data_IF_883578187046
#
_entry.id   IF_883578187046
#
_cell.length_a   1.000
_cell.length_b   1.000
_cell.length_c   1.000
_cell.angle_alpha   90.00
_cell.angle_beta   90.00
_cell.angle_gamma   90.00
#
_symmetry.space_group_name_H-M   'P 1'
#
loop_
_entity.id
_entity.type
_entity.pdbx_description
1 polymer ?
#
# COMPACT_ATOMS: atom_id res chain seq x y z
N UNK A 1 26.28 -16.89 23.36
CA UNK A 1 25.04 -17.39 22.26
C UNK A 1 25.39 -16.48 20.90
N UNK A 2 24.45 -17.25 19.88
CA UNK A 2 24.66 -16.55 18.67
C UNK A 2 23.67 -15.51 18.83
N UNK A 3 24.23 -14.25 18.36
CA UNK A 3 23.33 -13.05 18.43
C UNK A 3 21.96 -13.34 17.16
N UNK A 4 21.12 -13.63 17.60
CA UNK A 4 19.75 -13.27 16.39
C UNK A 4 19.57 -11.81 15.93
N UNK A 5 19.70 -12.17 14.73
CA UNK A 5 19.15 -11.31 13.68
C UNK A 5 18.41 -11.43 12.73
N UNK A 6 16.98 -10.54 12.11
CA UNK A 6 16.46 -10.65 10.57
C UNK A 6 17.00 -9.98 9.96
N UNK A 7 17.01 -10.21 8.48
CA UNK A 7 17.49 -9.24 7.34
C UNK A 7 17.29 -7.63 7.16
N UNK A 8 18.08 -7.19 6.90
CA UNK A 8 18.25 -6.07 6.77
C UNK A 8 17.20 -5.25 5.99
N UNK A 9 16.37 -4.13 6.67
CA UNK A 9 15.25 -3.50 6.02
C UNK A 9 13.31 -4.73 5.77
N UNK A 10 13.90 -5.87 6.56
CA UNK A 10 12.51 -6.53 7.16
C UNK A 10 12.31 -6.37 8.83
N UNK A 11 11.29 -6.51 9.32
CA UNK A 11 10.39 -6.60 10.38
C UNK A 11 9.84 -7.74 10.59
N UNK A 12 9.86 -7.45 12.46
CA UNK A 12 9.06 -8.40 12.89
C UNK A 12 7.66 -7.13 13.93
N UNK A 13 6.68 -7.86 13.75
CA UNK A 13 5.41 -6.87 13.98
C UNK A 13 5.17 -7.76 15.26
N UNK A 14 4.65 -6.38 16.42
CA UNK A 14 4.26 -7.36 17.71
C UNK A 14 2.13 -7.43 17.51
N UNK A 15 2.10 -8.12 18.30
CA UNK A 15 0.64 -7.97 18.12
C UNK A 15 -0.08 -6.91 18.42
N UNK A 16 0.40 -5.71 19.20
CA UNK A 16 -0.39 -4.46 18.55
C UNK A 16 -0.07 -4.22 17.54
N UNK A 17 1.31 -3.97 16.95
CA UNK A 17 1.49 -3.49 15.70
C UNK A 17 0.72 -4.24 14.46
N UNK A 18 0.45 -5.48 14.77
CA UNK A 18 -0.35 -5.89 13.92
C UNK A 18 -1.78 -5.67 13.83
N UNK A 19 -2.36 -5.62 14.86
CA UNK A 19 -4.00 -4.73 15.45
C UNK A 19 -3.86 -3.38 14.47
N UNK A 20 -3.09 -2.74 14.57
CA UNK A 20 -3.07 -1.60 13.64
C UNK A 20 -2.92 -1.88 12.37
N UNK A 21 -2.06 -2.98 11.40
CA UNK A 21 -1.95 -3.00 10.43
C UNK A 21 -3.45 -3.82 10.41
N UNK A 22 -3.78 -4.30 10.80
CA UNK A 22 -5.02 -5.20 9.75
C UNK A 22 -6.36 -3.65 10.35
N UNK A 23 -6.52 -2.53 10.71
CA UNK A 23 -6.95 -1.81 10.75
C UNK A 23 -6.34 -0.83 9.86
N UNK A 24 -5.99 -0.87 8.94
CA UNK A 24 -5.57 -0.12 7.78
C UNK A 24 -5.86 -1.60 6.59
N UNK A 25 -5.44 -2.76 6.48
CA UNK A 25 -6.15 -3.66 5.74
C UNK A 25 -7.50 -3.56 5.34
N UNK A 26 -7.97 -3.81 6.45
CA UNK A 26 -9.57 -4.31 6.65
C UNK A 26 -10.54 -2.84 6.41
N UNK A 27 -9.94 -1.53 6.57
CA UNK A 27 -10.13 -0.40 6.30
C UNK A 27 -10.39 -0.03 4.58
N UNK A 28 -9.26 -0.84 4.17
CA UNK A 28 -8.87 -0.67 2.42
C UNK A 28 -9.92 -1.57 1.87
N UNK A 29 -9.89 -3.11 2.55
CA UNK A 29 -10.36 -3.93 1.70
C UNK A 29 -12.18 -3.83 2.02
N UNK A 30 -12.54 -3.23 2.98
CA UNK A 30 -13.54 -3.05 3.00
C UNK A 30 -14.11 -1.47 2.02
N UNK A 31 -12.93 -0.38 1.54
CA UNK A 31 -13.84 0.74 0.27
C UNK A 31 -13.58 -0.47 -0.48
N UNK A 32 -12.80 -1.14 -1.00
CA UNK A 32 -12.76 -1.73 -2.60
C UNK A 32 -13.59 -2.40 -2.56
N UNK A 33 -14.39 -3.55 -1.82
CA UNK A 33 -15.68 -4.04 -1.90
C UNK A 33 -16.61 -2.62 -1.99
N UNK A 34 -17.00 -2.03 -1.67
CA UNK A 34 -17.74 -0.77 -1.69
C UNK A 34 -17.98 -0.26 -3.50
N UNK A 35 -16.40 -0.47 -4.02
CA UNK A 35 -16.45 -0.12 -5.18
C UNK A 35 -16.71 -1.13 -6.11
N UNK A 36 -17.12 -2.69 -5.47
CA UNK A 36 -17.07 -4.07 -6.34
C UNK A 36 -15.94 -4.51 -7.07
N UNK A 37 -14.82 -3.93 -6.68
CA UNK A 37 -13.80 -4.86 -6.38
C UNK A 37 -13.40 -6.61 -5.98
N UNK A 38 -13.09 -7.02 -6.70
CA UNK A 38 -12.77 -8.58 -6.39
C UNK A 38 -11.60 -8.85 -5.75
N UNK A 39 -10.94 -9.69 -4.83
CA UNK A 39 -9.93 -9.74 -4.00
C UNK A 39 -9.25 -11.19 -4.76
N UNK A 40 -8.28 -11.18 -5.20
CA UNK A 40 -7.31 -12.36 -5.72
C UNK A 40 -5.46 -11.97 -5.10
N UNK A 41 -4.84 -13.24 -5.11
CA UNK A 41 -3.89 -13.46 -4.35
C UNK A 41 -2.76 -13.95 -5.80
N UNK A 42 -1.63 -13.60 -6.14
CA UNK A 42 -0.42 -14.15 -6.77
C UNK A 42 0.75 -14.89 -5.82
N UNK A 43 1.10 -15.87 -6.49
CA UNK A 43 1.94 -16.23 -5.70
C UNK A 43 3.25 -14.98 -5.17
N UNK A 44 3.63 -15.62 -4.67
CA UNK A 44 5.42 -14.09 -3.88
C UNK A 44 6.68 -14.67 -4.98
N UNK A 45 6.40 -15.47 -4.72
CA UNK A 45 7.85 -16.26 -6.33
C UNK A 45 7.04 -15.73 -7.47
N UNK A 46 7.89 -15.70 -8.59
CA UNK A 46 7.78 -15.19 -9.94
C UNK A 46 8.79 -15.96 -10.56
N UNK A 47 9.00 -16.60 -12.04
CA UNK A 47 10.01 -16.73 -12.94
C UNK A 47 10.73 -15.50 -13.02
N UNK A 48 11.65 -15.15 -13.30
CA UNK A 48 12.90 -14.20 -13.62
C UNK A 48 12.36 -13.20 -15.06
N UNK A 49 12.00 -14.55 -15.83
CA UNK A 49 11.58 -13.77 -17.07
C UNK A 49 10.23 -13.36 -17.02
N UNK A 50 9.04 -13.32 -16.13
CA UNK A 50 8.13 -12.48 -15.69
C UNK A 50 8.47 -11.23 -15.23
N UNK A 51 9.23 -11.60 -14.48
CA UNK A 51 9.91 -10.29 -13.60
C UNK A 51 11.07 -9.66 -14.44
N UNK A 52 11.93 -9.60 -15.44
CA UNK A 52 12.80 -8.77 -15.33
C UNK A 52 12.62 -8.15 -16.34
N UNK A 53 13.17 -7.12 -16.87
CA UNK A 53 12.91 -5.99 -18.29
C UNK A 53 11.80 -5.38 -18.16
N UNK A 54 10.81 -5.29 -17.13
CA UNK A 54 9.62 -4.81 -16.70
C UNK A 54 9.55 -3.59 -16.07
N UNK A 55 11.01 -3.34 -14.95
CA UNK A 55 10.76 -2.41 -14.16
C UNK A 55 12.01 -1.13 -14.65
N UNK A 56 12.36 -1.32 -16.15
CA UNK A 56 13.84 -0.63 -16.27
C UNK A 56 15.25 -1.17 -15.65
N UNK A 57 15.60 -0.76 -16.15
CA UNK A 57 17.46 -1.18 -15.10
C UNK A 57 17.59 -0.86 -14.16
N UNK A 58 17.13 0.14 -13.39
CA UNK A 58 17.08 0.24 -12.25
C UNK A 58 16.25 -0.67 -11.28
N UNK A 59 14.79 -0.73 -11.80
CA UNK A 59 14.03 -1.94 -11.00
C UNK A 59 14.74 -3.17 -11.18
N UNK A 60 15.31 -3.44 -12.16
CA UNK A 60 15.74 -5.26 -12.34
C UNK A 60 17.00 -5.13 -11.26
N UNK A 61 17.51 -3.98 -10.85
CA UNK A 61 18.73 -4.08 -10.44
C UNK A 61 18.50 -4.69 -8.39
N UNK A 62 17.05 -4.05 -8.32
CA UNK A 62 15.87 -4.34 -7.07
C UNK A 62 15.69 -5.31 -6.82
N UNK A 63 15.51 -6.70 -8.05
CA UNK A 63 15.51 -7.56 -8.31
C UNK A 63 15.78 -8.84 -6.65
N UNK A 64 14.50 -9.03 -5.93
CA UNK A 64 15.16 -10.62 -4.71
C UNK A 64 15.45 -11.70 -5.98
N UNK A 65 16.64 -11.95 -6.43
CA UNK A 65 16.40 -13.31 -6.85
C UNK A 65 16.98 -14.44 -6.18
N UNK A 66 16.02 -15.79 -6.26
CA UNK A 66 16.02 -17.10 -5.40
C UNK A 66 17.05 -18.05 -6.26
N UNK A 67 18.52 -17.89 -5.39
CA UNK A 67 19.16 -19.30 -6.07
C UNK A 67 18.23 -20.61 -5.91
N UNK A 68 18.53 -21.20 -7.42
CA UNK A 68 18.12 -22.66 -7.01
C UNK A 68 18.49 -23.26 -6.33
N UNK A 69 17.40 -24.06 -6.49
CA UNK A 69 17.33 -25.46 -5.63
C UNK A 69 19.11 -26.30 -5.93
N UNK A 70 19.36 -27.58 -4.57
CA UNK A 70 20.30 -28.72 -5.19
C UNK A 70 21.34 -27.93 -5.79
N UNK A 71 21.90 -28.95 -6.58
CA UNK A 71 23.47 -28.63 -7.05
C UNK A 71 23.15 -27.29 -8.18
N UNK A 72 23.11 -25.91 -7.48
CA UNK A 72 22.99 -24.76 -8.43
C UNK A 72 24.00 -24.38 -9.55
N UNK A 73 25.15 -25.06 -9.38
CA UNK A 73 26.51 -24.96 -10.07
C UNK A 73 26.23 -25.98 -11.22
N UNK A 74 25.80 -27.39 -11.26
CA UNK A 74 25.78 -27.94 -12.21
C UNK A 74 25.73 -27.33 -13.82
N UNK A 75 25.15 -26.62 -13.82
CA UNK A 75 24.34 -26.06 -15.13
C UNK A 75 25.72 -25.05 -16.22
N UNK A 76 27.11 -24.97 -14.61
CA UNK A 76 27.40 -23.49 -15.27
C UNK A 76 29.15 -24.19 -15.75
N UNK A 77 29.90 -23.71 -16.59
CA UNK A 77 31.03 -24.62 -16.47
C UNK A 77 32.31 -23.50 -15.71
N UNK A 78 33.21 -24.02 -15.73
CA UNK A 78 34.61 -23.21 -14.86
C UNK A 78 35.03 -21.72 -15.63
N UNK A 79 34.71 -21.73 -17.10
CA UNK A 79 34.99 -20.59 -17.61
C UNK A 79 34.01 -19.71 -17.34
N UNK A 80 32.94 -19.55 -17.50
CA UNK A 80 31.58 -18.68 -16.91
C UNK A 80 32.31 -17.89 -15.48
N UNK A 81 32.09 -19.23 -14.98
CA UNK A 81 32.96 -19.09 -13.45
C UNK A 81 33.63 -17.99 -13.09
N UNK A 82 34.86 -17.80 -14.15
CA UNK A 82 35.63 -17.39 -13.83
C UNK A 82 35.92 -15.90 -14.43
N UNK A 83 34.67 -16.11 -15.64
CA UNK A 83 34.14 -14.54 -16.25
C UNK A 83 33.85 -13.85 -15.28
N UNK A 84 33.21 -14.17 -13.90
CA UNK A 84 32.45 -13.17 -13.05
C UNK A 84 31.36 -12.24 -13.49
N UNK A 85 31.00 -12.72 -14.67
CA UNK A 85 29.86 -11.29 -14.95
C UNK A 85 28.67 -12.55 -14.17
N UNK A 86 28.18 -11.52 -13.06
CA UNK A 86 27.24 -11.72 -12.15
C UNK A 86 25.13 -11.62 -13.14
N UNK A 87 25.58 -10.77 -14.28
CA UNK A 87 24.57 -10.53 -14.66
C UNK A 87 23.68 -11.69 -15.42
N UNK A 88 25.12 -12.47 -16.55
CA UNK A 88 24.70 -13.50 -16.79
C UNK A 88 24.63 -14.71 -16.35
N UNK A 89 25.56 -14.76 -15.09
CA UNK A 89 25.41 -16.05 -14.07
C UNK A 89 24.46 -16.22 -13.01
N UNK A 90 23.48 -14.65 -13.10
CA UNK A 90 21.89 -14.84 -12.38
C UNK A 90 21.06 -15.61 -13.17
N UNK A 91 21.10 -15.37 -14.68
CA UNK A 91 19.92 -16.24 -15.28
C UNK A 91 20.20 -17.45 -15.23
N UNK A 92 21.24 -17.82 -14.92
CA UNK A 92 21.59 -19.48 -14.81
C UNK A 92 21.52 -20.14 -13.49
N UNK A 93 22.03 -19.45 -12.30
CA UNK A 93 21.65 -19.75 -11.00
C UNK A 93 20.17 -19.46 -10.71
N UNK A 94 18.96 -18.79 -11.21
CA UNK A 94 18.28 -18.12 -10.37
C UNK A 94 17.09 -18.28 -11.68
N UNK A 95 16.24 -18.95 -11.36
CA UNK A 95 15.20 -19.26 -12.28
C UNK A 95 13.93 -18.24 -11.88
N UNK A 96 13.77 -18.23 -10.65
CA UNK A 96 12.76 -17.15 -9.70
C UNK A 96 13.43 -15.55 -8.84
N UNK A 97 12.37 -15.43 -8.72
CA UNK A 97 12.96 -14.31 -7.82
C UNK A 97 11.23 -13.57 -6.71
N UNK A 98 11.72 -12.74 -6.16
CA UNK A 98 11.06 -12.42 -5.23
C UNK A 98 10.26 -11.08 -6.31
N UNK A 99 8.62 -10.92 -5.97
CA UNK A 99 7.56 -10.20 -6.84
C UNK A 99 8.40 -9.10 -6.22
N UNK A 100 7.93 -7.78 -7.03
CA UNK A 100 8.87 -6.36 -7.13
C UNK A 100 7.35 -5.32 -6.65
N UNK A 101 6.74 -5.73 -7.18
CA UNK A 101 5.05 -4.86 -7.08
C UNK A 101 4.28 -6.29 -7.32
N UNK A 102 2.78 -6.05 -7.17
CA UNK A 102 1.70 -6.65 -7.90
C UNK A 102 1.24 -6.34 -8.88
N UNK A 103 1.21 -5.34 -10.04
CA UNK A 103 1.34 -5.10 -10.95
C UNK A 103 1.42 -5.72 -12.24
N UNK A 104 2.74 -6.39 -12.80
CA UNK A 104 3.06 -7.27 -12.98
C UNK A 104 3.01 -8.80 -13.34
N UNK A 105 2.59 -9.44 -11.93
CA UNK A 105 2.31 -10.30 -11.32
C UNK A 105 0.77 -10.31 -11.79
N UNK A 106 -0.24 -9.47 -11.82
CA UNK A 106 -1.72 -9.27 -12.12
C UNK A 106 -1.51 -9.62 -13.71
N UNK A 107 -1.13 -8.62 -14.42
CA UNK A 107 -0.53 -8.64 -15.78
C UNK A 107 -0.73 -10.30 -16.41
N UNK A 108 0.36 -10.72 -15.74
CA UNK A 108 0.64 -12.32 -15.92
C UNK A 108 -0.40 -13.09 -15.79
N UNK A 109 -1.28 -13.03 -14.95
CA UNK A 109 -2.32 -13.85 -14.28
C UNK A 109 -3.67 -13.56 -15.14
N UNK A 110 -3.78 -12.25 -15.50
CA UNK A 110 -5.02 -11.81 -16.62
C UNK A 110 -4.93 -12.51 -17.81
N UNK A 111 -3.39 -12.42 -18.46
CA UNK A 111 -3.21 -13.46 -19.68
C UNK A 111 -3.57 -14.53 -19.55
N UNK A 112 -3.10 -15.39 -18.19
CA UNK A 112 -3.12 -16.48 -18.09
C UNK A 112 -4.65 -17.26 -17.65
N UNK A 113 -5.33 -16.70 -17.24
CA UNK A 113 -7.03 -16.64 -17.13
C UNK A 113 -8.03 -16.25 -17.64
N UNK A 114 -7.52 -15.60 -19.36
CA UNK A 114 -8.22 -14.83 -20.50
C UNK A 114 -9.55 -15.72 -20.56
N UNK A 115 -9.64 -16.73 -20.43
CA UNK A 115 -10.60 -17.35 -20.54
C UNK A 115 -11.95 -17.42 -19.52
N UNK A 116 -11.61 -17.26 -18.37
CA UNK A 116 -12.28 -17.25 -16.67
C UNK A 116 -12.56 -16.16 -16.32
N UNK A 117 -11.93 -14.92 -16.87
CA UNK A 117 -11.83 -13.59 -16.37
C UNK A 117 -13.06 -12.99 -17.62
N UNK A 118 -14.10 -12.27 -16.93
CA UNK A 118 -14.85 -11.20 -17.34
C UNK A 118 -14.57 -9.53 -17.80
N UNK A 119 -14.65 -9.33 -18.50
CA UNK A 119 -13.77 -8.02 -18.88
C UNK A 119 -15.10 -6.89 -18.14
N UNK A 120 -14.97 -6.15 -18.31
CA UNK A 120 -14.14 -5.37 -17.39
C UNK A 120 -13.65 -5.55 -16.03
N UNK A 121 -12.38 -6.71 -15.78
CA UNK A 121 -12.12 -6.60 -14.70
C UNK A 121 -12.06 -5.79 -13.52
N UNK A 122 -12.45 -6.27 -12.53
CA UNK A 122 -11.96 -5.15 -11.22
C UNK A 122 -11.51 -6.04 -10.18
N UNK A 123 -10.01 -6.35 -9.99
CA UNK A 123 -9.47 -6.91 -8.81
C UNK A 123 -9.14 -6.01 -7.79
N UNK A 124 -8.71 -6.31 -6.66
CA UNK A 124 -7.81 -5.90 -5.48
C UNK A 124 -6.89 -7.10 -4.62
N UNK A 125 -5.70 -6.66 -4.18
CA UNK A 125 -4.28 -7.58 -3.67
C UNK A 125 -3.93 -6.56 -2.68
N UNK A 126 -4.05 -7.31 -1.44
CA UNK A 126 -3.56 -6.55 -0.44
C UNK A 126 -2.12 -8.18 0.54
N UNK A 127 -0.90 -7.53 -0.31
CA UNK A 127 0.33 -8.72 -0.04
C UNK A 127 1.39 -7.75 0.16
N UNK A 128 2.24 -8.76 0.66
CA UNK A 128 3.77 -8.06 0.64
C UNK A 128 4.67 -7.98 -0.77
N UNK A 129 5.61 -7.19 -0.98
CA UNK A 129 6.41 -7.07 -2.08
C UNK A 129 7.66 -7.02 -1.78
N UNK A 130 9.09 -7.12 -2.28
CA UNK A 130 10.02 -7.30 -2.42
C UNK A 130 10.87 -6.22 -3.10
N UNK A 131 11.95 -5.26 -2.47
CA UNK A 131 12.77 -4.33 -2.82
C UNK A 131 14.01 -4.58 -2.41
N UNK A 132 15.40 -4.09 -3.48
CA UNK A 132 16.34 -4.52 -2.67
C UNK A 132 17.15 -3.13 -2.05
N UNK A 133 16.14 -1.95 -2.04
CA UNK A 133 16.57 -0.62 -1.67
C UNK A 133 17.37 -0.35 -0.40
N UNK A 134 17.86 0.60 -0.35
CA UNK A 134 18.83 0.99 0.46
C UNK A 134 17.60 1.51 1.81
N UNK A 135 17.37 0.92 2.90
CA UNK A 135 16.65 0.62 4.17
C UNK A 135 16.80 2.08 4.65
N UNK A 136 15.31 2.86 4.49
CA UNK A 136 15.62 4.13 5.49
C UNK A 136 14.00 4.49 5.60
N UNK A 137 13.67 5.25 6.58
CA UNK A 137 12.23 5.88 7.53
C UNK A 137 11.14 5.52 5.77
N UNK A 138 10.31 4.87 6.38
CA UNK A 138 9.47 4.43 5.17
C UNK A 138 9.18 3.90 3.78
N UNK A 139 10.78 3.24 4.01
CA UNK A 139 11.31 2.21 2.75
C UNK A 139 11.75 0.98 3.85
N UNK A 140 11.29 0.38 3.32
CA UNK A 140 11.74 -0.93 3.40
C UNK A 140 12.22 -2.37 2.68
N UNK A 141 12.68 -3.31 2.75
CA UNK A 141 13.36 -4.48 1.67
C UNK A 141 11.60 -5.31 1.38
N UNK A 142 10.62 -5.71 2.68
CA UNK A 142 9.66 -6.42 2.91
C UNK A 142 8.50 -5.40 3.07
N UNK A 143 7.59 -5.16 1.71
CA UNK A 143 6.51 -3.89 2.58
C UNK A 143 5.27 -4.46 2.25
N UNK A 144 3.84 -4.19 2.50
CA UNK A 144 2.81 -4.63 1.92
C UNK A 144 2.45 -3.48 1.01
N UNK A 145 1.61 -4.05 -0.44
CA UNK A 145 0.86 -2.85 -1.14
C UNK A 145 -0.98 -3.29 -1.38
N UNK A 146 -1.27 -2.48 -1.18
CA UNK A 146 -2.95 -2.46 -1.53
C UNK A 146 -3.01 -2.21 -2.45
N UNK A 147 -3.11 -3.00 -3.60
CA UNK A 147 -3.79 -2.63 -5.44
C UNK A 147 -5.03 -2.56 -5.10
N UNK A 148 -5.62 -1.88 -6.09
CA UNK A 148 -6.52 -2.15 -7.14
C UNK A 148 -6.64 -1.85 -8.10
N UNK A 149 -7.05 -2.36 -9.23
CA UNK A 149 -6.85 -1.98 -10.71
C UNK A 149 -7.93 -2.70 -11.36
N UNK A 150 -8.29 -1.90 -12.75
CA UNK A 150 -9.34 -2.13 -13.38
C UNK A 150 -8.97 -2.39 -14.95
N UNK A 151 -9.08 -3.36 -15.39
CA UNK A 151 -8.59 -3.99 -17.03
C UNK A 151 -9.80 -3.96 -17.88
N UNK A 152 -9.28 -4.11 -18.93
CA UNK A 152 -10.21 -4.32 -20.36
C UNK A 152 -11.64 -2.78 -20.59
N UNK A 153 -10.94 -1.67 -20.04
CA UNK A 153 -12.02 -0.99 -20.31
C UNK A 153 -11.07 0.69 -20.20
N UNK A 154 -11.32 1.36 -21.47
CA UNK A 154 -10.63 2.37 -21.54
C UNK A 154 -11.60 3.65 -21.33
N UNK A 155 -12.49 3.70 -20.19
CA UNK A 155 -13.03 4.53 -20.38
C UNK A 155 -12.49 5.53 -18.72
N UNK A 156 -12.39 6.53 -18.94
CA UNK A 156 -12.13 7.32 -17.65
C UNK A 156 -12.69 7.57 -16.66
N UNK A 157 -13.43 7.10 -16.20
CA UNK A 157 -14.62 6.98 -15.22
C UNK A 157 -13.66 6.13 -13.88
N UNK A 158 -13.15 5.21 -14.81
CA UNK A 158 -12.53 3.90 -13.85
C UNK A 158 -10.86 5.26 -12.96
N UNK A 159 -10.72 6.40 -13.39
CA UNK A 159 -10.16 7.33 -13.04
C UNK A 159 -10.66 7.85 -11.96
N UNK A 160 -11.96 8.67 -12.23
CA UNK A 160 -12.43 9.14 -11.69
C UNK A 160 -12.93 8.23 -10.29
N UNK A 161 -13.08 7.15 -10.23
CA UNK A 161 -13.38 5.86 -9.16
C UNK A 161 -12.19 6.04 -8.47
N UNK A 162 -11.49 5.55 -9.02
CA UNK A 162 -9.98 5.41 -8.15
C UNK A 162 -9.46 6.59 -7.22
N UNK A 163 -10.07 7.96 -8.34
CA UNK A 163 -9.63 8.90 -7.15
C UNK A 163 -10.84 9.10 -5.80
N UNK A 164 -12.03 8.45 -6.03
CA UNK A 164 -13.01 8.47 -5.20
C UNK A 164 -12.75 7.55 -4.11
N UNK A 165 -12.14 6.94 -4.64
CA UNK A 165 -11.51 5.62 -3.82
C UNK A 165 -10.28 6.18 -2.36
N UNK A 166 -9.30 6.57 -3.18
CA UNK A 166 -8.62 7.51 -2.57
C UNK A 166 -9.18 8.02 -1.54
N UNK A 167 -9.80 9.32 -1.70
CA UNK A 167 -10.17 10.09 -1.18
C UNK A 167 -11.31 9.55 -0.09
N UNK A 168 -11.90 8.27 0.00
CA UNK A 168 -12.69 7.74 0.65
C UNK A 168 -11.53 7.25 2.04
N UNK A 169 -10.80 6.47 1.45
CA UNK A 169 -9.89 5.59 2.29
C UNK A 169 -9.04 6.42 3.30
N UNK A 170 -8.79 7.67 2.65
CA UNK A 170 -7.85 9.00 3.58
C UNK A 170 -9.27 9.55 4.87
N UNK A 171 -10.10 10.05 4.41
CA UNK A 171 -10.72 10.55 4.77
C UNK A 171 -11.48 9.58 6.37
N UNK A 172 -11.46 8.21 5.99
CA UNK A 172 -11.77 7.33 6.78
C UNK A 172 -10.95 7.13 7.72
N UNK A 173 -9.07 7.55 7.42
CA UNK A 173 -8.45 7.30 8.35
C UNK A 173 -8.12 8.32 9.03
N UNK A 174 -8.62 9.50 8.53
CA UNK A 174 -8.89 10.97 9.45
C UNK A 174 -6.97 11.54 8.93
N UNK A 175 -6.71 11.17 7.79
CA UNK A 175 -5.30 12.08 7.36
C UNK A 175 -6.14 12.70 6.46
N UNK A 176 -5.56 14.02 6.10
CA UNK A 176 -5.52 15.13 5.34
C UNK A 176 -4.57 14.90 4.17
N UNK A 177 -4.92 14.77 2.73
CA UNK A 177 -3.86 14.70 2.11
C UNK A 177 -4.26 15.43 0.73
N UNK A 178 -2.91 15.79 -0.33
CA UNK A 178 -3.24 15.64 -1.43
C UNK A 178 -3.23 15.00 -2.43
N UNK A 179 -4.18 14.85 -3.38
CA UNK A 179 -4.40 13.66 -4.13
C UNK A 179 -3.92 14.42 -5.75
N UNK A 180 -2.76 14.53 -5.90
CA UNK A 180 -1.78 14.87 -7.19
C UNK A 180 -2.46 14.15 -8.69
N UNK A 181 -2.91 14.61 -9.38
CA UNK A 181 -2.92 14.11 -10.99
C UNK A 181 -1.59 14.89 -11.54
N UNK A 182 -1.52 13.71 -12.68
CA UNK A 182 -0.75 14.17 -14.30
C UNK A 182 -1.63 13.64 -15.31
N UNK A 183 -0.65 13.39 -16.53
CA UNK A 183 -1.13 12.67 -17.74
C UNK A 183 0.59 12.26 -18.38
N UNK A 184 0.75 11.47 -18.92
CA UNK A 184 1.87 10.76 -19.62
C UNK A 184 2.01 11.70 -20.69
N UNK A 185 1.02 11.94 -21.21
CA UNK A 185 0.74 12.25 -22.62
C UNK A 185 0.65 14.47 -22.31
N UNK A 186 0.83 14.75 -21.51
CA UNK A 186 1.01 15.96 -21.18
C UNK A 186 2.43 15.99 -21.41
N UNK A 187 2.86 14.96 -20.53
CA UNK A 187 4.51 15.23 -20.01
C UNK A 187 5.37 15.03 -21.60
N UNK A 188 4.54 14.05 -22.42
CA UNK A 188 5.43 13.82 -23.94
C UNK A 188 5.17 15.08 -24.88
N UNK A 189 4.06 15.18 -25.00
CA UNK A 189 3.50 16.69 -25.59
C UNK A 189 4.53 17.89 -25.29
N UNK A 190 4.94 18.21 -23.89
CA UNK A 190 5.79 19.17 -23.46
C UNK A 190 7.03 18.63 -24.03
N UNK A 191 7.81 17.25 -23.97
CA UNK A 191 8.90 17.35 -24.66
C UNK A 191 8.72 17.62 -26.21
N UNK A 192 7.78 17.38 -26.54
CA UNK A 192 7.51 17.55 -28.28
C UNK A 192 7.76 18.81 -28.66
N UNK A 193 6.89 19.53 -27.66
CA UNK A 193 6.96 20.96 -28.01
C UNK A 193 8.17 22.33 -27.76
N UNK A 194 8.98 21.35 -26.90
CA UNK A 194 10.52 21.81 -26.36
C UNK A 194 11.18 21.41 -27.39
N UNK A 195 10.86 20.70 -28.26
CA UNK A 195 11.92 20.02 -28.92
C UNK A 195 12.89 19.08 -28.49
N UNK A 196 12.78 18.22 -27.88
CA UNK A 196 13.67 17.27 -26.80
C UNK A 196 12.81 15.66 -26.90
N UNK A 197 12.13 15.90 -27.73
CA UNK A 197 11.07 14.58 -27.58
C UNK A 197 11.92 12.80 -26.63
N UNK A 198 12.94 12.65 -27.63
CA UNK A 198 13.90 12.00 -27.32
C UNK A 198 14.33 11.75 -26.01
N UNK A 199 14.19 12.47 -25.32
CA UNK A 199 14.72 12.62 -23.75
C UNK A 199 13.66 12.61 -23.00
N UNK A 200 12.61 12.55 -23.51
CA UNK A 200 11.60 12.86 -22.03
C UNK A 200 11.82 11.96 -21.16
N UNK A 201 12.09 10.59 -21.26
CA UNK A 201 12.74 10.13 -19.76
C UNK A 201 13.90 10.90 -18.65
N UNK A 202 14.94 11.51 -19.79
CA UNK A 202 16.02 12.08 -18.95
C UNK A 202 14.93 13.09 -18.10
N UNK A 203 14.02 14.32 -18.94
CA UNK A 203 13.37 15.48 -18.11
C UNK A 203 12.82 14.84 -17.46
N UNK A 204 11.43 14.08 -17.14
CA UNK A 204 10.78 13.35 -15.83
C UNK A 204 11.41 12.70 -14.98
N UNK A 205 12.66 12.22 -15.43
CA UNK A 205 13.74 11.77 -13.75
C UNK A 205 14.23 12.87 -13.52
N UNK A 206 14.35 14.08 -13.98
CA UNK A 206 15.17 15.43 -13.54
C UNK A 206 13.94 16.34 -12.92
N UNK A 207 12.54 16.46 -13.36
CA UNK A 207 11.43 17.32 -12.74
C UNK A 207 11.12 16.58 -11.58
N UNK A 208 11.44 15.03 -11.58
CA UNK A 208 10.61 14.56 -10.30
C UNK A 208 11.59 14.63 -9.42
N UNK A 209 12.68 15.08 -9.29
CA UNK A 209 13.66 15.26 -8.11
C UNK A 209 13.40 16.88 -7.54
N UNK A 210 13.10 17.61 -8.31
CA UNK A 210 12.13 19.07 -7.88
C UNK A 210 12.16 19.17 -6.03
N UNK A 211 11.73 18.44 -5.59
CA UNK A 211 11.41 18.52 -4.40
C UNK A 211 12.77 18.51 -3.76
N UNK A 212 13.83 17.68 -3.90
CA UNK A 212 14.58 17.39 -2.89
C UNK A 212 16.26 17.96 -3.38
N UNK A 213 16.23 18.28 -4.85
CA UNK A 213 17.58 19.33 -5.54
C UNK A 213 17.20 20.81 -5.61
N UNK A 214 15.67 21.03 -6.11
CA UNK A 214 15.10 22.91 -6.01
C UNK A 214 15.53 22.72 -7.29
N UNK A 215 14.91 23.74 -7.80
CA UNK A 215 15.12 24.64 -9.32
C UNK A 215 16.48 24.57 -10.19
N UNK A 216 16.98 24.95 -9.54
CA UNK A 216 18.86 25.15 -9.61
C UNK A 216 19.25 24.09 -10.17
N UNK A 217 18.89 22.84 -9.02
CA UNK A 217 19.55 21.10 -9.10
C UNK A 217 18.76 20.45 -10.43
N UNK A 218 17.42 20.92 -10.76
CA UNK A 218 16.41 20.39 -11.59
C UNK A 218 17.77 20.88 -12.99
N UNK A 219 17.74 22.30 -13.32
CA UNK A 219 17.82 22.94 -14.64
C UNK A 219 19.74 22.19 -14.75
N UNK A 220 20.70 21.86 -13.38
CA UNK A 220 22.48 21.80 -13.96
C UNK A 220 21.69 20.54 -14.23
N UNK A 221 21.04 19.30 -13.39
CA UNK A 221 20.79 17.94 -14.12
C UNK A 221 20.53 18.12 -15.73
N UNK A 222 19.15 18.66 -15.79
CA UNK A 222 18.58 19.00 -17.17
C UNK A 222 20.02 18.76 -18.71
N UNK A 223 20.34 20.20 -17.99
CA UNK A 223 21.65 20.64 -19.13
C UNK A 223 23.03 19.04 -19.16
N UNK A 224 23.28 18.31 -17.90
CA UNK A 224 23.60 17.60 -18.12
C UNK A 224 23.55 16.20 -18.62
N UNK A 225 22.48 16.17 -18.97
CA UNK A 225 21.45 14.88 -19.30
C UNK A 225 21.47 15.72 -21.27
N UNK A 226 22.00 16.83 -21.28
CA UNK A 226 22.20 17.34 -22.63
C UNK A 226 20.87 18.24 -23.62
N UNK A 227 20.04 18.47 -22.51
CA UNK A 227 18.72 19.38 -22.93
C UNK A 227 19.91 20.41 -23.41
N UNK A 228 18.63 21.30 -24.29
CA UNK A 228 19.41 22.54 -24.57
C UNK A 228 19.16 23.82 -24.00
N UNK A 229 19.64 24.58 -23.69
CA UNK A 229 19.37 26.16 -22.95
C UNK A 229 17.83 26.13 -23.03
N UNK A 230 17.73 26.41 -24.25
CA UNK A 230 16.43 26.99 -25.09
C UNK A 230 15.05 26.34 -24.25
N UNK A 231 15.42 24.62 -24.60
CA UNK A 231 14.13 24.03 -23.93
C UNK A 231 14.10 24.01 -22.35
N UNK A 232 15.19 24.33 -21.33
CA UNK A 232 15.23 24.11 -19.80
C UNK A 232 14.62 26.10 -19.79
N UNK A 233 14.64 26.69 -20.40
CA UNK A 233 14.37 28.00 -20.67
C UNK A 233 12.41 27.66 -20.85
N UNK A 234 12.20 27.25 -21.31
CA UNK A 234 10.76 26.87 -21.80
C UNK A 234 10.01 26.10 -20.54
N UNK A 235 11.32 25.20 -20.42
CA UNK A 235 10.23 24.09 -19.19
C UNK A 235 10.08 25.52 -17.56
N UNK A 236 10.70 26.49 -17.67
CA UNK A 236 10.89 26.77 -16.55
C UNK A 236 9.23 27.61 -15.72
N UNK A 237 8.65 28.16 -16.51
CA UNK A 237 6.97 28.64 -16.36
C UNK A 237 6.29 27.53 -16.30
N UNK A 238 6.36 25.70 -16.57
CA UNK A 238 5.63 24.63 -16.54
C UNK A 238 5.80 24.05 -15.36
N UNK A 239 7.10 24.10 -14.65
CA UNK A 239 7.75 23.41 -13.51
C UNK A 239 7.05 24.49 -12.48
N UNK A 240 7.18 25.84 -12.50
CA UNK A 240 6.66 27.09 -11.83
C UNK A 240 5.48 26.98 -11.50
N UNK A 241 4.34 26.98 -12.07
CA UNK A 241 3.31 26.96 -12.16
C UNK A 241 2.69 26.63 -10.82
N UNK A 242 1.89 27.54 -10.96
CA UNK A 242 0.98 27.72 -9.46
C UNK A 242 -0.41 28.75 -10.36
N UNK A 243 -1.80 28.05 -9.40
CA UNK A 243 -3.32 28.41 -9.77
C UNK A 243 -3.82 27.43 -9.44
N UNK A 244 -4.94 27.63 -10.03
CA UNK A 244 -6.22 26.16 -10.02
C UNK A 244 -5.99 25.56 -11.03
N UNK A 245 -6.91 24.37 -11.18
CA UNK A 245 -6.78 23.03 -11.78
C UNK A 245 -7.03 23.72 -13.15
N UNK A 246 -7.94 24.62 -13.56
CA UNK A 246 -8.84 25.07 -14.62
C UNK A 246 -7.56 25.98 -15.06
N UNK A 247 -6.98 26.79 -14.21
CA UNK A 247 -5.62 27.64 -14.79
C UNK A 247 -4.75 27.10 -15.51
N UNK A 248 -4.67 26.25 -14.63
CA UNK A 248 -3.17 25.09 -15.23
C UNK A 248 -3.59 24.41 -16.59
N UNK A 249 -4.40 24.11 -16.70
CA UNK A 249 -5.13 23.33 -17.95
C UNK A 249 -5.09 24.63 -19.13
N UNK A 250 -5.79 25.48 -19.06
CA UNK A 250 -5.93 26.34 -19.79
C UNK A 250 -4.00 26.97 -20.64
N UNK A 251 -3.29 27.00 -19.33
CA UNK A 251 -2.01 27.53 -19.74
C UNK A 251 -1.12 26.49 -20.40
N UNK A 252 -1.56 24.86 -20.34
CA UNK A 252 -0.81 23.85 -20.35
C UNK A 252 -1.79 23.69 -22.01
N UNK A 253 -2.71 23.92 -22.04
CA UNK A 253 -3.59 23.45 -23.69
C UNK A 253 -3.10 24.53 -24.79
N UNK A 254 -2.92 25.70 -24.43
CA UNK A 254 -1.99 27.22 -25.82
C UNK A 254 -0.92 26.31 -26.20
N UNK A 255 -0.26 26.13 -24.49
CA UNK A 255 1.09 25.60 -25.01
C UNK A 255 1.44 24.27 -25.68
N UNK A 256 0.47 23.54 -25.53
CA UNK A 256 0.75 22.28 -26.49
C UNK A 256 -0.08 22.39 -27.21
N UNK A 257 -0.59 23.20 -28.01
CA UNK A 257 -1.35 23.06 -29.36
C UNK A 257 -0.91 22.54 -30.58
N UNK A 258 0.39 22.51 -30.89
CA UNK A 258 0.76 21.83 -31.83
C UNK A 258 1.11 20.74 -31.32
N UNK A 259 1.04 20.29 -30.50
CA UNK A 259 1.23 18.63 -30.02
C UNK A 259 0.17 17.82 -29.94
N UNK A 260 -0.18 16.80 -30.91
CA UNK A 260 -1.55 16.00 -31.04
C UNK A 260 -1.50 15.22 -29.53
N UNK A 261 -0.38 14.44 -29.13
CA UNK A 261 -0.45 13.61 -28.28
C UNK A 261 -0.80 14.26 -26.39
N UNK A 262 -0.03 15.54 -27.12
CA UNK A 262 -0.22 16.65 -25.53
C UNK A 262 -1.71 16.89 -25.30
N UNK A 263 -2.37 17.59 -26.33
CA UNK A 263 -3.70 17.84 -26.20
C UNK A 263 -4.70 16.86 -26.13
N UNK A 264 -4.50 15.70 -26.18
CA UNK A 264 -5.46 14.61 -25.85
C UNK A 264 -5.08 14.48 -24.19
N UNK A 265 -3.58 14.71 -23.46
CA UNK A 265 -3.63 14.40 -22.59
C UNK A 265 -4.14 15.84 -21.59
N UNK A 266 -4.26 16.72 -22.40
CA UNK A 266 -5.31 17.77 -21.89
C UNK A 266 -6.67 17.42 -21.62
N UNK A 267 -7.24 17.27 -22.75
CA UNK A 267 -8.78 16.86 -22.99
C UNK A 267 -9.09 15.38 -21.75
N UNK A 268 -8.27 14.69 -21.56
CA UNK A 268 -8.31 13.59 -20.86
C UNK A 268 -8.26 14.04 -19.05
N UNK A 269 -7.34 14.68 -19.14
CA UNK A 269 -6.96 15.32 -17.73
C UNK A 269 -8.67 16.37 -17.28
N UNK A 270 -8.69 17.07 -18.26
CA UNK A 270 -9.87 18.07 -17.75
C UNK A 270 -11.27 17.27 -17.85
N UNK A 271 -11.60 16.04 -18.36
CA UNK A 271 -12.46 15.35 -17.85
C UNK A 271 -12.38 14.61 -16.91
N UNK A 272 -11.33 14.09 -16.39
CA UNK A 272 -11.10 13.56 -15.42
C UNK A 272 -11.69 14.80 -14.12
N UNK A 273 -11.03 15.61 -14.09
CA UNK A 273 -11.19 16.55 -12.84
C UNK A 273 -12.74 17.27 -12.88
N UNK A 274 -13.13 17.33 -14.43
CA UNK A 274 -14.78 17.62 -14.28
C UNK A 274 -15.57 16.61 -14.01
N UNK A 275 -15.27 15.92 -13.90
CA UNK A 275 -16.07 14.87 -13.13
C UNK A 275 -16.12 14.44 -11.65
N UNK A 276 -14.47 14.31 -11.42
CA UNK A 276 -14.06 14.56 -10.21
C UNK A 276 -14.76 15.23 -9.22
N UNK A 277 -15.17 16.51 -9.23
CA UNK A 277 -15.44 17.86 -9.29
C UNK A 277 -17.11 17.10 -9.23
N UNK A 278 -17.89 16.31 -9.56
CA UNK A 278 -18.93 16.43 -8.97
C UNK A 278 -19.34 15.11 -8.22
N UNK A 279 -18.34 14.62 -7.59
CA UNK A 279 -18.07 13.66 -7.18
C UNK A 279 -18.48 13.74 -5.40
N UNK A 280 -17.82 14.69 -5.27
CA UNK A 280 -17.69 15.31 -3.83
C UNK A 280 -16.76 15.31 -3.38
N UNK A 281 -15.54 15.51 -3.94
CA UNK A 281 -14.28 14.88 -3.02
C UNK A 281 -13.68 15.87 -1.81
N UNK A 282 -13.04 15.00 -0.90
CA UNK A 282 -12.96 15.99 0.37
C UNK A 282 -11.79 16.79 0.84
N UNK A 283 -10.70 15.63 0.17
CA UNK A 283 -9.17 15.83 0.25
C UNK A 283 -9.19 16.65 -1.34
N UNK A 284 -7.66 17.59 -1.00
CA UNK A 284 -7.61 18.37 -2.20
C UNK A 284 -7.09 17.56 -3.63
N UNK A 285 -7.58 18.04 -4.54
CA UNK A 285 -6.79 17.17 -5.63
C UNK A 285 -6.89 17.95 -7.00
N UNK A 286 -5.53 17.89 -7.15
CA UNK A 286 -4.52 18.90 -7.82
C UNK A 286 -3.65 18.64 -9.28
N UNK A 287 -3.71 18.99 -9.92
CA UNK A 287 -3.09 19.18 -11.17
C UNK A 287 -1.55 19.04 -10.72
N UNK A 288 -0.55 18.32 -11.03
CA UNK A 288 0.62 18.47 -10.69
C UNK A 288 1.11 18.14 -11.73
N UNK A 289 1.88 19.37 -12.47
CA UNK A 289 3.03 19.31 -13.81
C UNK A 289 4.28 18.47 -13.77
N UNK A 290 4.42 19.06 -12.27
CA UNK A 290 5.51 18.04 -12.08
C UNK A 290 5.82 16.96 -11.40
N UNK A 291 4.34 16.35 -11.45
CA UNK A 291 4.57 15.37 -10.76
C UNK A 291 5.02 13.86 -12.48
N UNK A 292 6.03 13.59 -12.47
CA UNK A 292 6.86 12.82 -13.53
C UNK A 292 7.01 11.11 -13.17
N UNK A 293 7.00 11.08 -11.94
CA UNK A 293 7.20 10.20 -11.18
C UNK A 293 6.03 8.90 -12.10
N UNK A 294 6.73 7.34 -11.67
CA UNK A 294 6.04 6.54 -11.76
C UNK A 294 6.70 5.07 -12.65
N UNK A 295 6.19 4.00 -12.80
CA UNK A 295 7.12 2.79 -13.73
C UNK A 295 7.01 3.13 -14.98
N UNK A 296 7.47 2.85 -15.64
CA UNK A 296 7.72 3.04 -17.04
C UNK A 296 6.67 2.94 -18.26
N UNK A 297 5.89 1.55 -17.36
CA UNK A 297 4.69 0.97 -17.86
C UNK A 297 3.53 2.44 -17.94
N UNK A 298 2.89 3.38 -17.43
CA UNK A 298 2.24 4.36 -17.47
C UNK A 298 2.15 5.11 -18.78
N UNK A 299 0.87 4.90 -19.65
CA UNK A 299 0.58 5.63 -20.52
C UNK A 299 -0.05 6.57 -20.87
N UNK A 300 -0.71 7.22 -19.69
CA UNK A 300 -2.24 8.00 -19.28
C UNK A 300 -2.22 9.20 -18.06
N UNK A 301 -3.09 9.08 -17.45
CA UNK A 301 -3.16 9.54 -16.02
C UNK A 301 -2.30 9.11 -15.33
N UNK A 302 -1.40 9.36 -14.27
CA UNK A 302 -0.48 9.12 -13.57
C UNK A 302 -1.34 10.25 -12.05
N UNK A 303 -0.94 9.17 -11.04
CA UNK A 303 -1.69 9.76 -9.72
C UNK A 303 -0.19 9.49 -8.72
N UNK A 304 -0.41 10.28 -7.54
CA UNK A 304 0.91 10.89 -6.19
C UNK A 304 -0.37 10.91 -5.21
N UNK A 305 -0.40 10.11 -3.87
CA UNK A 305 -1.20 11.11 -2.83
C UNK A 305 0.19 11.38 -1.63
N UNK A 306 0.07 12.66 -1.13
CA UNK A 306 1.23 12.71 0.14
C UNK A 306 0.24 13.65 1.01
N UNK A 307 0.27 12.90 2.62
CA UNK A 307 -0.39 13.70 3.40
C UNK A 307 0.05 14.93 3.78
N UNK A 308 -0.68 15.36 4.03
CA UNK A 308 -0.16 17.37 4.76
C UNK A 308 0.07 17.75 5.50
N UNK A 309 -0.19 16.64 6.70
CA UNK A 309 0.37 16.90 8.00
C UNK A 309 1.63 16.22 8.78
N UNK A 310 2.04 15.10 7.37
CA UNK A 310 3.00 14.19 8.39
C UNK A 310 4.28 14.28 7.28
N UNK A 311 5.54 14.48 7.51
CA UNK A 311 6.92 14.68 6.51
C UNK A 311 6.86 12.93 5.84
N UNK A 312 6.43 12.77 5.06
CA UNK A 312 7.06 11.36 4.82
C UNK A 312 6.59 10.99 2.70
N UNK A 313 7.18 10.61 1.82
CA UNK A 313 6.80 10.11 0.91
C UNK A 313 5.15 9.78 0.38
N UNK A 314 5.72 9.68 -1.07
CA UNK A 314 3.95 9.30 -1.61
C UNK A 314 3.72 8.41 -0.83
N UNK A 315 2.47 8.38 -0.34
CA UNK A 315 1.75 7.08 0.81
C UNK A 315 1.07 6.23 -0.04
N UNK A 316 0.77 6.66 -1.72
CA UNK A 316 -0.33 6.19 -2.47
C UNK A 316 -0.15 6.56 -3.87
N UNK A 317 0.65 5.63 -4.88
CA UNK A 317 0.78 6.08 -6.06
C UNK A 317 -0.22 5.12 -7.22
N UNK A 318 -0.13 5.72 -8.67
CA UNK A 318 -1.16 4.75 -9.16
C UNK A 318 -1.35 5.70 -10.76
N UNK A 319 -1.50 4.72 -11.93
CA UNK A 319 -1.91 5.26 -13.30
C UNK A 319 -2.41 4.32 -14.34
N UNK A 320 -2.64 4.67 -15.57
CA UNK A 320 -3.19 4.00 -16.80
C UNK A 320 -1.72 3.45 -17.51
N UNK A 321 -2.17 2.11 -17.48
CA UNK A 321 -1.03 1.09 -18.29
C UNK A 321 -2.62 0.93 -19.82
N UNK A 322 -1.59 1.06 -20.49
CA UNK A 322 -2.56 0.25 -21.84
C UNK A 322 -2.01 -0.77 -22.45
N UNK A 323 -0.69 -1.42 -21.89
CA UNK A 323 -0.05 -2.48 -23.12
C UNK A 323 0.75 -3.34 -22.16
N UNK A 324 0.39 -3.29 -20.82
CA UNK A 324 1.27 -4.07 -19.80
C UNK A 324 1.16 -5.83 -20.08
N UNK A 325 -0.43 -6.04 -20.48
CA UNK A 325 -0.30 -7.18 -21.03
C UNK A 325 0.14 -7.75 -22.17
N UNK A 326 0.68 -6.86 -22.99
CA UNK A 326 1.29 -7.36 -24.70
C UNK A 326 2.55 -7.70 -24.13
N UNK A 327 3.25 -7.69 -23.13
CA UNK A 327 4.33 -7.80 -23.13
C UNK A 327 4.26 -9.95 -22.46
N UNK A 328 3.22 -9.89 -22.08
CA UNK A 328 2.52 -11.70 -21.97
C UNK A 328 2.17 -12.21 -23.06
N UNK A 329 1.92 -11.32 -24.52
CA UNK A 329 1.31 -11.82 -25.64
C UNK A 329 -0.15 -11.67 -25.74
N UNK A 330 -0.78 -11.17 -25.13
CA UNK A 330 -1.97 -10.43 -24.98
C UNK A 330 -1.94 -8.68 -25.36
N UNK A 331 -1.95 -8.04 -25.99
CA UNK A 331 -2.07 -6.39 -26.43
C UNK A 331 -3.11 -5.78 -26.52
N UNK A 332 -2.72 -5.07 -26.50
CA UNK A 332 -4.23 -3.48 -26.36
C UNK A 332 -5.54 -3.68 -25.14
N UNK A 333 -4.53 -4.55 -24.08
CA UNK A 333 -5.72 -4.32 -23.16
C UNK A 333 -5.60 -3.54 -22.00
N UNK A 334 -6.13 -2.42 -22.08
CA UNK A 334 -6.27 -1.12 -21.08
C UNK A 334 -6.34 -1.74 -19.93
N UNK A 335 -5.78 -0.98 -18.67
CA UNK A 335 -5.86 -0.73 -17.15
C UNK A 335 -5.20 0.35 -16.76
N UNK A 336 -5.80 0.46 -15.58
CA UNK A 336 -5.73 1.71 -14.52
C UNK A 336 -6.03 1.18 -13.64
N UNK A 337 -5.18 1.45 -12.16
CA UNK A 337 -4.99 1.08 -10.82
C UNK A 337 -4.12 1.81 -10.09
N UNK A 338 -4.39 1.77 -8.33
CA UNK A 338 -3.80 2.35 -7.52
C UNK A 338 -3.18 1.29 -6.58
N UNK A 339 -2.33 1.94 -6.25
CA UNK A 339 -1.24 1.08 -4.86
C UNK A 339 -1.29 2.20 -3.67
N UNK A 340 -2.10 1.10 -2.62
CA UNK A 340 -1.83 2.18 -0.99
C UNK A 340 -0.06 1.39 -0.65
N UNK A 341 0.28 2.46 -0.13
CA UNK A 341 1.69 1.79 0.84
C UNK A 341 1.32 1.58 1.98
N UNK A 342 1.08 0.44 2.36
CA UNK A 342 0.34 0.48 3.64
C UNK A 342 1.47 0.81 5.29
N UNK A 343 2.48 0.54 5.08
CA UNK A 343 3.75 0.78 6.13
C UNK A 343 3.70 2.04 6.11
N UNK A 344 3.95 3.30 5.05
CA UNK A 344 3.82 4.52 5.04
C UNK A 344 2.61 5.45 5.56
N UNK A 345 1.13 4.29 5.44
CA UNK A 345 0.22 4.96 5.66
C UNK A 345 0.25 4.47 7.53
N UNK A 346 0.48 3.26 7.78
CA UNK A 346 0.91 3.11 9.22
C UNK A 346 1.64 3.81 10.16
N UNK A 347 3.02 4.18 9.53
CA UNK A 347 3.88 5.78 9.89
C UNK A 347 2.97 7.01 10.00
N UNK A 348 2.24 7.53 9.18
CA UNK A 348 1.25 9.01 9.55
C UNK A 348 0.52 8.64 10.37
N UNK A 349 -0.36 7.27 10.69
CA UNK A 349 -1.37 6.88 11.47
C UNK A 349 -0.84 6.91 13.18
N UNK A 350 0.23 6.74 13.00
CA UNK A 350 0.90 6.47 14.11
C UNK A 350 1.87 8.31 14.63
N UNK A 351 2.18 8.12 14.09
CA UNK A 351 3.01 9.89 13.68
C UNK A 351 2.09 10.76 14.16
N UNK A 352 0.78 10.57 14.10
CA UNK A 352 -0.27 12.23 14.22
C UNK A 352 -1.79 11.41 14.92
N UNK A 353 -0.79 10.27 15.53
CA UNK A 353 -1.99 9.65 16.85
C UNK A 353 -3.28 9.23 16.06
N UNK A 354 -3.87 8.86 15.09
CA UNK A 354 -5.09 8.98 14.34
C UNK A 354 -6.13 7.09 14.46
N UNK A 355 -5.12 6.28 15.46
CA UNK A 355 -5.37 5.12 15.84
C UNK A 355 -6.94 5.18 16.63
N UNK A 356 -7.70 4.56 16.12
CA UNK A 356 -9.06 4.83 16.86
C UNK A 356 -9.17 3.65 18.41
N UNK A 357 -8.93 4.26 19.70
CA UNK A 357 -8.80 3.86 21.05
C UNK A 357 -8.85 2.27 20.94
N UNK A 358 -9.90 1.91 20.48
CA UNK A 358 -9.89 0.60 20.56
C UNK A 358 -9.37 -0.38 19.15
N UNK A 359 -8.32 -0.17 18.57
CA UNK A 359 -7.43 -0.76 17.57
C UNK A 359 -6.08 -1.97 18.81
N UNK A 360 -7.02 -2.58 19.33
CA UNK A 360 -5.88 -3.85 20.29
C UNK A 360 -6.60 -5.36 19.36
N UNK A 361 -5.87 -6.00 20.04
CA UNK A 361 -6.05 -7.56 19.30
C UNK A 361 -6.14 -8.15 20.66
N UNK A 362 -6.03 -7.81 21.72
CA UNK A 362 -5.71 -8.53 23.00
C UNK A 362 -7.33 -8.93 23.70
N UNK A 363 -7.24 -9.48 24.53
CA UNK A 363 -8.67 -10.57 25.35
C UNK A 363 -8.97 -8.99 26.00
N UNK A 364 -10.43 -9.05 25.78
CA UNK A 364 -11.21 -8.09 26.75
C UNK A 364 -11.49 -8.50 28.22
N UNK A 365 -11.80 -9.35 28.10
CA UNK A 365 -12.10 -10.20 29.09
C UNK A 365 -11.36 -11.75 30.05
N UNK A 366 -10.37 -11.45 31.19
CA UNK A 366 -10.13 -12.61 31.79
C UNK A 366 -10.64 -12.89 32.62
N UNK A 367 -10.54 -14.27 32.80
CA UNK A 367 -11.58 -15.52 33.88
C UNK A 367 -10.43 -15.40 34.48
N UNK A 368 -10.67 -15.40 36.19
CA UNK A 368 -9.52 -15.88 37.37
C UNK A 368 -9.95 -17.31 37.38
N UNK A 369 -8.56 -17.99 37.27
CA UNK A 369 -8.75 -19.02 37.94
C UNK A 369 -8.75 -19.82 39.01
N UNK A 370 -9.38 -20.12 39.82
CA UNK A 370 -9.14 -20.23 41.45
C UNK A 370 -9.07 -21.62 41.55
N UNK A 371 -9.44 -22.39 41.04
CA UNK A 371 -9.27 -24.00 40.68
C UNK A 371 -10.18 -24.89 40.05
N UNK A 372 -10.33 -26.44 39.98
CA UNK A 372 -11.13 -26.56 39.24
C UNK A 372 -12.43 -26.57 39.29
N UNK A 373 -13.04 -26.43 40.81
CA UNK A 373 -14.77 -26.27 40.47
C UNK A 373 -15.14 -24.86 39.88
N UNK A 374 -14.08 -23.31 40.16
CA UNK A 374 -14.15 -22.18 39.45
C UNK A 374 -13.95 -22.22 38.21
N UNK A 375 -13.06 -22.69 37.67
CA UNK A 375 -12.97 -22.97 36.32
C UNK A 375 -14.09 -23.65 35.44
N UNK A 376 -14.72 -24.40 36.13
CA UNK A 376 -15.81 -25.75 35.73
C UNK A 376 -17.37 -24.55 35.37
N UNK A 377 -17.04 -23.61 36.33
CA UNK A 377 -18.47 -23.04 36.77
C UNK A 377 -18.06 -21.47 35.65
N UNK A 378 -17.15 -21.11 35.45
CA UNK A 378 -16.62 -20.02 34.11
C UNK A 378 -16.47 -20.41 33.26
N UNK A 379 -16.64 -22.22 32.48
CA UNK A 379 -15.84 -22.24 31.30
C UNK A 379 -17.27 -21.87 30.45
N UNK A 380 -18.26 -22.18 30.68
CA UNK A 380 -20.10 -21.91 30.17
C UNK A 380 -19.70 -20.92 30.06
N UNK A 381 -19.32 -19.59 30.73
CA UNK A 381 -20.05 -18.32 30.58
C UNK A 381 -18.75 -17.86 29.78
N UNK A 382 -17.17 -18.59 29.62
CA UNK A 382 -16.38 -17.43 28.42
C UNK A 382 -16.54 -18.43 27.56
N UNK A 383 -17.50 -19.47 27.13
CA UNK A 383 -18.25 -20.12 26.25
C UNK A 383 -19.43 -18.82 25.42
N UNK A 384 -20.05 -18.60 26.26
CA UNK A 384 -21.55 -17.34 25.79
C UNK A 384 -20.38 -16.50 25.51
N UNK A 385 -19.43 -15.81 26.19
CA UNK A 385 -19.05 -14.83 25.85
C UNK A 385 -18.61 -14.67 24.49
N UNK A 386 -17.77 -16.07 24.17
CA UNK A 386 -16.98 -16.04 22.25
C UNK A 386 -18.49 -15.96 21.38
N UNK A 387 -19.42 -16.90 21.84
CA UNK A 387 -20.16 -16.70 21.13
C UNK A 387 -21.05 -15.14 20.79
N UNK A 388 -20.89 -14.24 21.69
CA UNK A 388 -21.33 -13.02 21.30
C UNK A 388 -20.14 -12.41 20.77
N UNK A 389 -19.08 -12.85 20.18
CA UNK A 389 -18.08 -12.17 19.85
C UNK A 389 -17.18 -11.58 20.43
N UNK A 390 -16.75 -11.59 22.02
CA UNK A 390 -16.07 -11.03 23.17
C UNK A 390 -14.73 -11.97 23.29
N UNK A 391 -13.82 -11.63 23.06
CA UNK A 391 -12.32 -12.03 22.96
C UNK A 391 -12.09 -12.29 24.84
N UNK A 392 -12.08 -13.83 24.99
CA UNK A 392 -12.62 -13.88 26.61
C UNK A 392 -11.75 -15.03 26.42
N UNK A 393 -10.77 -15.18 27.57
CA UNK A 393 -9.95 -16.13 28.12
C UNK A 393 -9.88 -16.53 29.63
N UNK A 394 -9.77 -17.90 30.08
CA UNK A 394 -9.49 -18.24 31.55
C UNK A 394 -8.13 -18.39 31.87
N UNK A 395 -7.51 -17.42 32.58
CA UNK A 395 -6.30 -18.01 33.11
C UNK A 395 -5.85 -19.92 33.18
N UNK A 396 -4.80 -20.02 32.62
CA UNK A 396 -4.99 -21.46 32.07
C UNK A 396 -4.43 -22.82 34.00
N UNK A 397 -3.96 -21.94 34.47
CA UNK A 397 -3.43 -22.63 36.09
C UNK A 397 -4.10 -21.98 37.00
N UNK A 398 -4.36 -22.67 37.96
CA UNK A 398 -4.81 -22.37 39.53
C UNK A 398 -3.29 -21.66 40.07
N UNK A 399 -3.62 -20.34 40.60
CA UNK A 399 -2.73 -19.57 40.48
C UNK A 399 -2.92 -18.46 42.18
N UNK A 400 -2.19 -17.92 42.21
CA UNK A 400 -2.44 -16.65 43.02
C UNK A 400 -3.01 -15.64 42.43
N UNK A 401 -4.20 -15.06 43.01
CA UNK A 401 -5.14 -14.29 42.21
C UNK A 401 -4.14 -12.86 41.94
N UNK A 402 -3.17 -12.56 42.68
CA UNK A 402 -1.89 -11.50 42.39
C UNK A 402 -1.36 -11.96 41.33
N UNK A 403 -0.56 -13.10 40.82
CA UNK A 403 -0.05 -13.26 39.38
C UNK A 403 -1.60 -13.24 38.61
N UNK A 404 -2.49 -13.75 38.63
CA UNK A 404 -3.02 -13.55 37.42
C UNK A 404 -3.65 -12.02 37.39
N UNK A 405 -4.01 -10.82 38.17
CA UNK A 405 -4.05 -9.80 37.70
C UNK A 405 -3.09 -8.86 37.56
N UNK A 406 -1.78 -9.00 37.59
CA UNK A 406 -0.63 -8.96 36.85
C UNK A 406 -0.46 -9.42 35.59
N UNK A 407 -1.07 -10.27 34.85
CA UNK A 407 -1.06 -10.98 33.92
C UNK A 407 -1.99 -10.10 32.94
N UNK A 408 -3.45 -9.97 33.90
CA UNK A 408 -4.23 -8.54 33.43
C UNK A 408 -3.67 -7.34 32.92
N UNK A 409 -3.23 -7.02 34.09
CA UNK A 409 -2.09 -5.21 33.59
C UNK A 409 -1.60 -5.52 32.74
N UNK A 410 -0.39 -6.94 32.44
CA UNK A 410 0.64 -6.48 31.80
C UNK A 410 -0.13 -6.63 30.54
N UNK A 411 -0.56 -7.23 30.05
CA UNK A 411 -1.47 -7.34 28.43
C UNK A 411 -2.68 -6.19 28.56
N UNK A 412 -3.02 -5.55 29.42
CA UNK A 412 -3.76 -4.62 29.24
C UNK A 412 -5.13 -4.97 29.41
N UNK A 413 -5.72 -5.73 29.96
CA UNK A 413 -7.04 -6.64 29.76
C UNK A 413 -7.70 -5.39 30.29
N UNK A 414 -9.04 -5.43 29.98
CA UNK A 414 -9.87 -4.18 30.37
C UNK A 414 -10.59 -4.74 31.76
N UNK A 415 -11.12 -6.03 31.19
CA UNK A 415 -11.89 -6.25 32.44
C UNK A 415 -11.54 -8.02 32.28
N UNK A 416 -11.97 -7.95 33.91
CA UNK A 416 -11.43 -9.55 34.52
C UNK A 416 -12.95 -9.72 35.38
N UNK A 417 -13.28 -11.18 35.26
CA UNK A 417 -13.96 -12.12 35.97
C UNK A 417 -13.53 -12.67 37.14
N UNK A 418 -13.92 -12.79 38.17
CA UNK A 418 -13.89 -13.45 39.46
C UNK A 418 -14.97 -14.27 39.61
N UNK A 419 -15.03 -15.58 39.76
CA UNK A 419 -16.02 -16.62 40.40
C UNK A 419 -15.85 -17.13 41.80
N UNK A 420 -15.40 -17.09 42.73
CA UNK A 420 -15.34 -17.64 44.37
C UNK A 420 -16.47 -18.55 44.47
N UNK A 421 -16.19 -18.94 45.73
CA UNK A 421 -17.12 -19.40 46.18
C UNK A 421 -18.64 -19.22 46.08
N UNK A 422 -18.61 -17.59 46.68
CA UNK A 422 -19.91 -17.02 47.04
C UNK A 422 -20.75 -16.75 45.75
N UNK A 423 -19.80 -16.01 44.75
CA UNK A 423 -20.15 -16.23 43.22
C UNK A 423 -21.13 -17.17 42.89
N UNK A 424 -20.39 -18.20 42.74
CA UNK A 424 -21.38 -20.02 42.25
C UNK A 424 -21.96 -19.82 43.59
N UNK A 425 -22.47 -19.91 44.47
CA UNK A 425 -23.90 -20.39 45.65
C UNK A 425 -24.60 -19.39 44.54
N UNK A 426 -24.50 -17.83 44.32
CA UNK A 426 -24.98 -16.87 44.17
C UNK A 426 -25.68 -16.76 42.50
N UNK A 427 -24.89 -17.56 41.66
CA UNK A 427 -25.08 -18.19 40.02
C UNK A 427 -24.71 -16.52 40.02
N UNK A 428 -23.81 -16.18 39.91
CA UNK A 428 -23.38 -14.75 39.86
C UNK A 428 -21.96 -14.74 39.44
N UNK A 429 -21.25 -13.72 38.88
CA UNK A 429 -19.60 -13.35 38.57
C UNK A 429 -19.36 -11.95 38.91
N UNK A 430 -18.45 -11.52 39.30
CA UNK A 430 -17.98 -10.57 40.24
C UNK A 430 -16.86 -9.94 39.04
N UNK A 431 -17.77 -9.05 38.62
CA UNK A 431 -17.39 -8.48 36.75
C UNK A 431 -16.04 -7.07 37.65
N UNK A 432 -14.92 -6.96 37.38
CA UNK A 432 -13.80 -6.14 37.60
C UNK A 432 -13.45 -5.07 36.42
N UNK A 433 -13.56 -4.11 36.33
CA UNK A 433 -12.82 -3.03 35.13
C UNK A 433 -11.52 -2.77 35.59
N UNK A 434 -10.39 -2.49 35.20
CA UNK A 434 -9.05 -2.75 35.61
C UNK A 434 -8.93 -1.64 35.07
N UNK A 435 -9.03 -0.65 34.45
CA UNK A 435 -8.84 0.77 34.23
C UNK A 435 -9.57 1.97 35.47
N UNK A 436 -10.94 1.72 35.85
CA UNK A 436 -11.72 2.19 37.07
C UNK A 436 -11.59 1.78 38.09
N UNK A 437 -11.51 0.19 38.64
CA UNK A 437 -11.07 -0.26 39.68
C UNK A 437 -12.31 -0.85 40.02
N UNK A 438 -13.05 -0.08 39.19
CA UNK A 438 -14.90 -0.67 39.90
C UNK A 438 -15.13 -1.70 39.78
N UNK A 439 -16.13 -2.63 40.85
CA UNK A 439 -16.28 -3.90 40.65
C UNK A 439 -17.88 -4.00 40.93
N UNK A 440 -18.27 -4.80 40.09
CA UNK A 440 -19.37 -5.02 40.40
C UNK A 440 -20.01 -6.56 40.29
N UNK A 441 -20.54 -7.04 41.44
CA UNK A 441 -21.77 -8.44 41.31
C UNK A 441 -22.84 -8.34 40.21
N UNK A 442 -22.46 -9.18 38.93
CA UNK A 442 -23.33 -9.10 37.90
C UNK A 442 -23.19 -10.69 37.05
N UNK A 443 -24.96 -10.57 36.83
CA UNK A 443 -25.81 -12.09 35.67
C UNK A 443 -24.65 -12.46 34.76
N UNK A 444 -24.93 -13.88 34.62
CA UNK A 444 -24.10 -14.05 33.29
C UNK A 444 -24.75 -13.05 31.99
N UNK A 445 -26.09 -12.60 31.76
CA UNK A 445 -26.39 -11.26 30.80
C UNK A 445 -26.00 -10.14 31.17
N UNK A 446 -25.68 -9.75 31.91
CA UNK A 446 -25.26 -8.17 32.88
C UNK A 446 -24.08 -8.28 32.08
N UNK A 447 -22.77 -9.69 32.38
CA UNK A 447 -21.88 -9.88 32.23
C UNK A 447 -21.57 -9.20 30.21
N UNK A 448 -22.59 -9.84 29.82
CA UNK A 448 -22.19 -9.65 28.44
C UNK A 448 -22.20 -8.27 27.65
N UNK A 449 -23.22 -7.96 28.43
CA UNK A 449 -24.03 -6.17 28.04
C UNK A 449 -22.92 -5.44 28.41
N UNK A 450 -21.71 -5.44 29.53
CA UNK A 450 -21.27 -4.66 30.63
C UNK A 450 -19.64 -4.82 29.42
N UNK A 451 -19.18 -5.42 28.67
CA UNK A 451 -18.30 -6.28 28.06
C UNK A 451 -18.24 -6.02 26.32
N UNK A 452 -19.61 -5.80 25.74
CA UNK A 452 -19.55 -5.87 24.24
C UNK A 452 -18.65 -3.92 24.27
#
# INVERSE_FOLDING_TARGET
MAKTSIPKGTRDFSPEEMAKRNYIFDTIRGVYALYGFQQIETPAMETLQTLLGKYGEEGDKLLFKILNSGDYLSKIDDEQLLQRDSLHLASKLCEKGLRYDLTVPFARYVVQHREEIQLPFRRFQIQPVWRADRPQKGRYREFYQCDADVVGSNSLLNEVELIQIMDTVFTKFGIRVAIKINNRKILTGIAEVIGEAEKIVDITVAIDKLDKIGLDGVNAELRSNGISDEAVEKLQPIIAMTGTNEEKLQVIADLLASSETGMKGVEETRFILEKAAKCGIRNTLELDLTLARGLNYYTGAIFEVKALDYAIGSITGGGRYDNLTGIFGMPGLSGVGISFGADRIYDVLCGLDLYPEHTTCGTQVLFINFGDAEADYCLPMLGKCREEGIRAEIYPDSAKMKKQMAYANSKNIPFVVLAGESEIADNKFTLKNMTTGEQKLVTADELVEAVK
#
